data_IF_941223516892
#
_entry.id   IF_941223516892
#
_cell.length_a   1.000
_cell.length_b   1.000
_cell.length_c   1.000
_cell.angle_alpha   90.00
_cell.angle_beta   90.00
_cell.angle_gamma   90.00
#
_symmetry.space_group_name_H-M   'P 1'
#
loop_
_entity.id
_entity.type
_entity.pdbx_description
1 polymer ?
#
# COMPACT_ATOMS: atom_id res chain seq x y z
N UNK A 1 -6.34 6.16 -5.94
CA UNK A 1 -6.53 6.24 -4.36
C UNK A 1 -5.77 7.06 -3.42
N UNK A 2 -6.02 7.52 -2.53
CA UNK A 2 -5.33 7.55 -1.57
C UNK A 2 -5.05 7.46 0.09
N UNK A 3 -4.49 6.73 0.31
CA UNK A 3 -4.43 5.44 1.74
C UNK A 3 -3.49 5.59 2.34
N UNK A 4 -3.25 5.42 3.56
CA UNK A 4 -2.22 4.91 4.67
C UNK A 4 -1.96 3.31 4.53
N UNK A 5 -1.19 2.48 3.92
CA UNK A 5 -0.98 1.12 4.23
C UNK A 5 -1.57 -0.03 5.65
N UNK A 6 -2.02 1.27 6.60
CA UNK A 6 -2.44 0.65 7.57
C UNK A 6 -4.12 0.57 7.49
N UNK A 7 -4.99 1.49 6.82
CA UNK A 7 -5.67 1.51 6.45
C UNK A 7 -6.53 -0.13 5.36
N UNK A 8 -5.25 0.53 4.51
CA UNK A 8 -5.28 -0.91 3.36
C UNK A 8 -5.52 -2.49 3.98
N UNK A 9 -4.29 -2.19 5.25
CA UNK A 9 -3.95 -3.82 6.05
C UNK A 9 -5.42 -4.30 6.44
N UNK A 10 -6.02 -3.05 7.61
CA UNK A 10 -7.46 -3.10 8.25
C UNK A 10 -8.95 -3.38 7.28
N UNK A 11 -9.01 -2.87 6.12
CA UNK A 11 -10.13 -3.20 4.86
C UNK A 11 -9.57 -5.32 4.72
N UNK A 12 -8.43 -5.31 4.34
CA UNK A 12 -8.32 -6.67 4.07
C UNK A 12 -7.80 -8.00 5.11
N UNK A 13 -7.89 -7.38 6.40
CA UNK A 13 -7.65 -8.28 7.68
C UNK A 13 -6.45 -8.21 7.51
N UNK A 14 -5.44 -7.56 7.09
CA UNK A 14 -3.84 -7.75 6.64
C UNK A 14 -2.61 -7.58 8.01
N UNK A 15 -1.68 -7.95 8.36
CA UNK A 15 -0.86 -7.26 9.21
C UNK A 15 -0.29 -6.38 8.28
N UNK A 16 0.02 -4.89 8.87
CA UNK A 16 1.51 -4.14 8.61
C UNK A 16 2.98 -4.92 9.28
N UNK A 17 3.73 -4.86 7.94
CA UNK A 17 4.74 -4.83 8.30
C UNK A 17 5.75 -3.91 7.82
N UNK A 18 6.65 -2.99 8.65
CA UNK A 18 7.05 -1.68 8.48
C UNK A 18 6.26 -0.53 9.04
N UNK A 19 6.13 0.65 8.22
CA UNK A 19 5.56 1.92 8.52
C UNK A 19 4.20 2.04 7.35
N UNK A 20 3.76 1.75 8.88
CA UNK A 20 1.36 1.58 8.09
C UNK A 20 1.80 3.13 7.81
N UNK A 21 2.80 3.97 8.18
CA UNK A 21 1.71 5.57 7.67
C UNK A 21 2.02 5.63 5.92
N UNK A 22 2.69 5.37 5.65
CA UNK A 22 2.96 5.30 4.23
C UNK A 22 2.03 5.15 3.43
N UNK A 23 2.13 6.33 2.17
CA UNK A 23 0.66 6.97 1.59
C UNK A 23 0.73 5.69 0.37
N UNK A 24 -0.07 5.28 0.10
CA UNK A 24 -0.49 4.64 -1.41
C UNK A 24 -1.18 5.59 -2.33
N UNK A 25 -1.17 5.59 -3.19
CA UNK A 25 -1.62 6.64 -4.30
C UNK A 25 -2.49 5.76 -5.46
N UNK A 26 -1.48 4.70 -5.88
CA UNK A 26 -2.26 3.42 -6.60
C UNK A 26 -1.50 1.93 -6.60
N UNK A 27 -1.63 1.16 -7.64
CA UNK A 27 -1.39 -0.07 -7.58
C UNK A 27 -0.75 -0.27 -8.76
N UNK A 28 0.29 -1.26 -9.09
CA UNK A 28 0.90 -1.44 -10.32
C UNK A 28 2.18 -2.91 -9.93
N UNK A 29 2.00 -3.46 -11.10
CA UNK A 29 2.68 -4.76 -11.31
C UNK A 29 4.48 -4.24 -10.88
N UNK A 30 4.97 -5.24 -10.16
CA UNK A 30 6.25 -4.99 -10.03
C UNK A 30 7.43 -4.63 -10.96
N UNK A 31 7.46 -4.59 -11.79
CA UNK A 31 8.11 -3.85 -12.59
C UNK A 31 7.91 -2.63 -13.24
N UNK A 32 6.81 -1.98 -13.09
CA UNK A 32 6.25 -0.98 -13.63
C UNK A 32 5.69 -0.10 -12.27
N UNK A 33 5.86 -0.13 -11.20
CA UNK A 33 5.40 0.26 -10.06
C UNK A 33 6.76 1.37 -9.43
N UNK A 34 5.89 2.63 -8.92
CA UNK A 34 6.66 3.96 -8.52
C UNK A 34 6.55 4.28 -7.61
N UNK A 35 6.85 4.88 -6.92
CA UNK A 35 6.83 5.81 -5.39
C UNK A 35 5.41 5.66 -5.24
N UNK A 36 4.83 5.57 -3.65
CA UNK A 36 3.62 5.92 -3.96
C UNK A 36 2.48 4.18 -4.18
N UNK A 37 2.82 3.45 -5.02
CA UNK A 37 2.45 2.45 -5.42
C UNK A 37 2.53 1.31 -4.54
N UNK A 38 0.93 0.56 -4.42
CA UNK A 38 1.40 -0.89 -3.55
C UNK A 38 1.54 -2.06 -4.93
N UNK A 39 1.56 -3.21 -4.69
CA UNK A 39 2.31 -4.12 -5.43
C UNK A 39 2.01 -5.51 -4.90
N UNK A 40 1.40 -6.88 -5.83
CA UNK A 40 1.37 -7.82 -5.31
C UNK A 40 2.23 -8.66 -6.07
#
# INVERSE_FOLDING_TARGET
>A
MRKRLKEIAETVGGKVIGDGETIITGISGIKEAKKGDITF
#
